data_IF_257769873435
#
_entry.id   IF_257769873435
#
_cell.length_a   1.000
_cell.length_b   1.000
_cell.length_c   1.000
_cell.angle_alpha   90.00
_cell.angle_beta   90.00
_cell.angle_gamma   90.00
#
_symmetry.space_group_name_H-M   'P 1'
#
loop_
_entity.id
_entity.type
_entity.pdbx_description
1 polymer ?
#
# COMPACT_ATOMS: atom_id res chain seq x y z
N UNK A 1 -13.38 0.31 -14.02
CA UNK A 1 -12.73 -0.70 -13.48
C UNK A 1 -13.11 -0.87 -11.95
N UNK A 2 -13.89 -0.70 -10.86
CA UNK A 2 -13.78 -1.43 -9.82
C UNK A 2 -15.84 -1.60 -9.46
N UNK A 3 -15.93 -2.31 -8.52
CA UNK A 3 -17.09 -3.21 -8.55
C UNK A 3 -17.45 -3.01 -6.64
N UNK A 4 -18.11 -2.29 -6.21
CA UNK A 4 -18.51 -2.32 -4.62
C UNK A 4 -18.36 -4.08 -4.41
N UNK A 5 -17.52 -3.94 -3.19
CA UNK A 5 -17.41 -5.58 -2.40
C UNK A 5 -19.03 -5.36 -1.70
N UNK A 6 -19.60 -6.69 -2.19
CA UNK A 6 -21.33 -7.02 -1.86
C UNK A 6 -21.32 -8.50 -1.07
N UNK A 7 -20.96 -8.47 0.04
CA UNK A 7 -20.90 -10.17 0.36
C UNK A 7 -22.41 -10.60 -0.01
N UNK A 8 -22.31 -11.93 -0.01
CA UNK A 8 -23.77 -13.05 0.13
C UNK A 8 -24.58 -12.71 1.48
N UNK A 9 -24.73 -11.69 2.26
CA UNK A 9 -25.35 -11.93 3.19
C UNK A 9 -27.04 -11.62 3.12
N UNK A 10 -28.05 -12.18 4.00
CA UNK A 10 -29.80 -12.37 4.05
C UNK A 10 -29.84 -10.89 4.03
N UNK A 11 -30.65 -10.06 3.27
CA UNK A 11 -31.09 -8.97 3.43
C UNK A 11 -29.81 -7.85 3.39
N UNK A 12 -29.03 -8.06 2.56
CA UNK A 12 -27.52 -7.34 2.57
C UNK A 12 -28.64 -5.89 1.58
N UNK A 13 -28.85 -6.40 0.84
CA UNK A 13 -29.95 -4.69 0.07
C UNK A 13 -30.53 -3.77 0.93
N UNK A 14 -31.27 -4.05 2.18
CA UNK A 14 -31.49 -3.39 2.54
C UNK A 14 -30.42 -2.18 2.98
N UNK A 15 -28.92 -2.21 3.04
CA UNK A 15 -27.97 -1.38 3.23
C UNK A 15 -27.51 -0.52 2.10
N UNK A 16 -27.68 0.50 2.33
CA UNK A 16 -26.82 1.31 1.41
C UNK A 16 -25.63 1.36 1.16
N UNK A 17 -25.29 1.03 -0.26
CA UNK A 17 -23.61 1.63 -0.28
C UNK A 17 -23.01 2.24 0.01
N UNK A 18 -21.70 2.27 0.15
CA UNK A 18 -21.26 3.82 0.27
C UNK A 18 -20.94 4.65 -1.22
N UNK A 19 -20.85 4.07 -2.37
CA UNK A 19 -21.15 4.79 -3.53
C UNK A 19 -22.54 5.33 -3.78
N UNK A 20 -23.07 5.01 -3.09
CA UNK A 20 -24.90 5.51 -3.00
C UNK A 20 -25.09 6.61 -1.91
N UNK A 21 -24.24 6.31 -0.33
CA UNK A 21 -24.64 7.51 0.15
C UNK A 21 -24.69 8.60 0.20
N UNK A 22 -26.02 9.44 0.64
CA UNK A 22 -26.26 10.79 0.99
C UNK A 22 -25.41 11.75 1.23
N UNK A 23 -25.18 12.71 0.06
CA UNK A 23 -23.80 13.79 1.37
C UNK A 23 -25.00 14.95 1.57
N UNK A 24 -26.56 14.81 1.62
CA UNK A 24 -27.03 15.24 2.80
C UNK A 24 -26.73 15.37 4.39
N UNK A 25 -26.47 15.85 5.13
CA UNK A 25 -26.32 15.55 6.42
C UNK A 25 -28.02 15.39 7.49
N UNK A 26 -28.59 16.22 6.76
CA UNK A 26 -30.19 16.40 7.64
C UNK A 26 -30.99 15.26 7.31
N UNK A 27 -30.72 14.01 6.48
CA UNK A 27 -30.92 12.82 5.97
C UNK A 27 -30.92 11.82 7.09
N UNK A 28 -29.81 12.17 8.17
CA UNK A 28 -29.67 11.61 9.01
C UNK A 28 -29.83 12.29 10.45
N UNK A 29 -30.10 13.26 10.24
CA UNK A 29 -31.15 14.14 11.33
C UNK A 29 -31.91 12.90 12.48
N UNK A 30 -31.79 12.97 13.99
CA UNK A 30 -32.46 11.90 14.48
C UNK A 30 -32.17 10.22 14.23
N UNK A 31 -31.45 9.94 13.22
CA UNK A 31 -31.07 8.72 12.81
C UNK A 31 -29.97 7.79 13.72
N UNK A 32 -30.52 6.94 14.22
CA UNK A 32 -29.12 5.69 14.46
C UNK A 32 -29.21 4.69 13.33
N UNK A 33 -27.58 4.70 12.87
CA UNK A 33 -27.13 4.05 11.66
C UNK A 33 -25.71 3.34 12.22
N UNK A 34 -25.54 2.35 11.43
CA UNK A 34 -25.38 1.16 11.65
C UNK A 34 -24.33 1.31 10.09
N UNK A 35 -23.05 1.19 10.20
CA UNK A 35 -21.80 0.69 9.70
C UNK A 35 -20.97 -0.30 9.40
N UNK A 36 -21.17 -0.85 8.24
CA UNK A 36 -20.58 -2.34 7.54
C UNK A 36 -18.99 -1.81 7.73
N UNK A 37 -18.29 -2.07 8.54
CA UNK A 37 -16.71 -1.93 7.58
C UNK A 37 -16.20 -0.64 8.98
N UNK A 38 -14.70 -1.04 8.71
CA UNK A 38 -14.17 0.02 9.46
C UNK A 38 -12.43 0.45 8.56
N UNK A 39 -12.54 0.71 7.79
CA UNK A 39 -11.84 0.96 7.04
C UNK A 39 -11.97 2.97 6.56
N UNK A 40 -11.20 3.55 6.21
CA UNK A 40 -11.19 5.05 5.68
C UNK A 40 -12.72 5.41 5.34
N UNK A 41 -13.25 4.66 4.40
CA UNK A 41 -14.54 4.91 3.45
C UNK A 41 -15.57 5.05 5.03
N UNK A 42 -15.50 3.95 5.80
CA UNK A 42 -16.21 3.80 7.04
C UNK A 42 -16.33 4.96 7.95
N UNK A 43 -15.01 5.30 8.34
CA UNK A 43 -15.04 6.37 8.95
C UNK A 43 -15.37 7.77 8.11
N UNK A 44 -14.97 8.12 7.30
CA UNK A 44 -15.21 9.14 7.01
C UNK A 44 -16.84 9.50 6.36
N UNK A 45 -17.57 8.24 6.31
CA UNK A 45 -19.12 8.32 6.37
C UNK A 45 -19.29 9.27 7.98
N UNK A 46 -18.84 8.28 8.77
CA UNK A 46 -19.19 7.95 9.98
C UNK A 46 -18.98 9.96 10.57
N UNK A 47 -17.91 10.19 10.22
CA UNK A 47 -17.04 11.61 10.72
C UNK A 47 -18.10 12.85 10.38
N UNK A 48 -19.00 12.74 8.98
CA UNK A 48 -19.83 13.41 7.39
C UNK A 48 -21.53 13.23 8.73
N UNK A 49 -21.44 12.54 8.95
CA UNK A 49 -22.92 12.26 10.01
C UNK A 49 -22.64 12.65 11.10
N UNK A 50 -21.79 12.60 12.04
CA UNK A 50 -22.36 12.47 12.99
C UNK A 50 -22.46 13.34 14.02
N UNK A 51 -22.93 14.64 13.05
CA UNK A 51 -23.63 15.74 14.39
C UNK A 51 -24.95 15.68 14.13
N UNK A 52 -25.66 14.93 12.80
CA UNK A 52 -26.38 14.74 12.74
C UNK A 52 -27.72 13.22 13.12
N UNK A 53 -26.50 12.37 13.82
CA UNK A 53 -27.02 10.88 14.03
C UNK A 53 -27.42 11.23 15.58
N UNK A 54 -28.15 10.03 16.05
CA UNK A 54 -28.17 9.87 17.21
C UNK A 54 -27.38 9.37 17.59
N UNK A 55 -26.62 8.12 17.12
CA UNK A 55 -25.52 7.22 17.56
C UNK A 55 -25.18 6.45 16.25
N UNK A 56 -23.71 6.11 16.39
CA UNK A 56 -22.87 5.51 14.95
C UNK A 56 -22.63 4.09 15.40
N UNK A 57 -23.05 2.69 15.40
CA UNK A 57 -22.10 1.71 14.89
C UNK A 57 -21.16 1.09 14.22
N UNK A 58 -20.17 0.77 14.32
CA UNK A 58 -19.39 0.25 13.40
C UNK A 58 -19.28 -1.06 13.48
N UNK A 59 -19.46 -2.04 12.67
CA UNK A 59 -19.15 -3.60 12.82
C UNK A 59 -17.86 -3.85 11.67
N UNK A 60 -16.91 -4.85 11.96
CA UNK A 60 -15.66 -5.23 11.38
C UNK A 60 -15.53 -6.84 11.81
N UNK A 61 -14.81 -7.33 10.76
CA UNK A 61 -14.63 -8.27 11.26
C UNK A 61 -13.00 -8.92 12.06
N UNK A 62 -12.58 -7.46 11.60
CA UNK A 62 -10.97 -7.43 12.42
C UNK A 62 -10.87 -5.86 13.19
N UNK A 63 -10.10 -5.97 13.74
CA UNK A 63 -9.64 -4.84 14.44
C UNK A 63 -9.58 -3.71 13.57
N UNK A 64 -9.37 -2.16 14.39
CA UNK A 64 -9.17 -0.99 13.87
C UNK A 64 -7.31 -0.94 13.43
N UNK A 65 -6.95 0.11 12.29
CA UNK A 65 -5.50 -0.13 12.45
C UNK A 65 -5.15 1.10 12.14
N UNK A 66 -4.13 2.10 12.94
CA UNK A 66 -4.18 3.36 12.27
C UNK A 66 -3.36 3.29 11.19
N UNK A 67 -3.21 4.40 9.82
CA UNK A 67 -2.42 4.74 9.40
C UNK A 67 -0.74 5.12 9.78
N UNK A 68 -1.57 5.92 10.78
CA UNK A 68 0.24 6.41 11.37
C UNK A 68 0.98 5.60 11.76
N UNK A 69 0.45 4.22 12.76
CA UNK A 69 1.57 2.85 13.73
C UNK A 69 1.81 1.75 12.06
N UNK A 70 1.01 1.76 11.11
CA UNK A 70 0.60 0.68 10.22
C UNK A 70 1.91 1.81 8.69
N UNK A 71 1.94 2.38 8.67
CA UNK A 71 2.82 3.31 7.61
C UNK A 71 1.94 2.72 6.44
N UNK A 72 0.86 2.51 6.24
CA UNK A 72 -0.02 2.32 5.28
C UNK A 72 -1.76 3.07 5.28
N UNK A 73 -1.18 4.10 3.88
CA UNK A 73 -2.62 4.89 3.67
C UNK A 73 -4.15 4.12 3.55
N UNK A 74 -3.78 3.26 3.70
CA UNK A 74 -5.40 2.20 3.55
C UNK A 74 -5.88 1.42 4.58
N UNK A 75 -5.01 2.20 5.93
CA UNK A 75 -5.44 2.06 6.98
C UNK A 75 -6.12 3.23 7.55
N UNK A 76 -6.56 3.43 9.05
CA UNK A 76 -7.48 4.65 8.85
C UNK A 76 -6.90 5.57 9.37
N UNK A 77 -6.83 6.99 8.89
CA UNK A 77 -6.64 8.01 9.30
C UNK A 77 -7.04 8.77 9.99
N UNK A 78 -5.98 9.42 11.08
CA UNK A 78 -6.13 10.31 12.25
C UNK A 78 -7.41 11.17 11.90
N UNK A 79 -7.02 11.79 11.42
CA UNK A 79 -8.18 13.05 11.20
C UNK A 79 -9.93 12.32 11.19
N UNK A 80 -10.00 10.91 10.87
CA UNK A 80 -11.25 10.63 10.67
C UNK A 80 -11.61 9.70 12.13
N UNK A 81 -10.75 9.75 13.36
CA UNK A 81 -10.94 9.06 14.69
C UNK A 81 -12.10 9.78 15.41
N UNK A 82 -12.87 10.55 15.57
CA UNK A 82 -13.52 10.98 16.23
C UNK A 82 -14.23 9.84 17.04
N UNK A 83 -14.87 9.13 16.24
CA UNK A 83 -15.55 7.92 16.42
C UNK A 83 -14.92 6.76 17.55
N UNK A 84 -13.13 6.72 17.10
CA UNK A 84 -12.97 6.20 18.38
C UNK A 84 -12.84 6.69 19.97
N UNK A 85 -12.29 7.99 19.95
CA UNK A 85 -13.02 9.05 21.17
C UNK A 85 -14.02 9.02 21.62
N UNK A 86 -15.51 8.78 20.82
CA UNK A 86 -16.80 8.79 21.43
C UNK A 86 -17.03 7.85 21.86
N UNK A 87 -16.68 6.56 21.37
CA UNK A 87 -16.76 5.09 21.45
C UNK A 87 -15.92 4.79 23.24
N UNK A 88 -14.74 5.32 23.02
CA UNK A 88 -14.31 5.63 24.40
C UNK A 88 -14.73 6.34 25.71
N UNK A 89 -14.90 7.43 25.24
CA UNK A 89 -15.51 8.30 26.17
C UNK A 89 -16.63 8.70 26.27
N UNK A 90 -17.56 7.27 26.53
CA UNK A 90 -18.80 7.53 27.45
C UNK A 90 -19.94 7.60 26.24
N UNK A 91 -19.49 7.79 24.96
CA UNK A 91 -21.12 8.09 24.06
C UNK A 91 -21.79 6.77 24.32
N UNK A 92 -23.10 7.09 23.43
CA UNK A 92 -23.33 5.84 22.76
C UNK A 92 -22.92 4.94 21.22
N UNK A 93 -22.07 5.50 20.64
CA UNK A 93 -21.15 4.92 19.95
C UNK A 93 -20.58 3.55 20.05
N UNK A 94 -20.63 2.50 19.35
CA UNK A 94 -20.28 1.18 19.17
C UNK A 94 -19.07 0.64 18.33
N UNK A 95 -18.07 0.37 18.36
CA UNK A 95 -17.00 -0.70 17.68
C UNK A 95 -17.46 -2.06 17.52
N UNK A 96 -18.07 -2.91 17.25
CA UNK A 96 -17.98 -4.34 17.30
C UNK A 96 -17.83 -5.12 16.43
N UNK A 97 -16.83 -6.22 16.56
CA UNK A 97 -16.07 -7.08 16.02
C UNK A 97 -17.04 -8.53 15.63
N UNK A 98 -17.42 -8.87 14.68
CA UNK A 98 -18.03 -10.11 14.76
C UNK A 98 -17.99 -10.29 13.19
N UNK A 99 -18.07 -11.33 12.38
CA UNK A 99 -18.24 -12.40 10.85
C UNK A 99 -19.67 -12.25 10.66
N UNK A 100 -19.88 -10.63 9.92
CA UNK A 100 -21.15 -10.57 9.31
C UNK A 100 -21.85 -11.95 8.68
N UNK A 101 -20.85 -12.85 7.79
CA UNK A 101 -21.42 -13.81 7.37
C UNK A 101 -22.38 -14.87 8.36
N UNK A 102 -21.50 -15.10 9.42
CA UNK A 102 -23.13 -15.71 10.23
C UNK A 102 -23.99 -14.96 11.02
N UNK A 103 -24.44 -13.64 10.08
CA UNK A 103 -25.55 -12.73 10.11
C UNK A 103 -26.57 -12.59 9.33
N UNK A 104 -28.07 -12.29 9.70
CA UNK A 104 -29.02 -11.52 8.90
C UNK A 104 -29.07 -10.26 8.85
N UNK A 105 -29.50 -9.67 8.39
CA UNK A 105 -30.77 -8.40 8.09
C UNK A 105 -31.95 -8.42 7.69
N UNK A 106 -32.73 -7.81 9.22
CA UNK A 106 -33.97 -7.85 8.70
C UNK A 106 -34.67 -6.85 9.50
N UNK A 107 -35.31 -6.28 8.26
CA UNK A 107 -36.60 -5.13 8.35
C UNK A 107 -37.96 -5.10 9.02
N UNK A 108 -38.22 -4.52 10.06
CA UNK A 108 -39.18 -4.77 10.66
C UNK A 108 -40.25 -3.95 10.28
N UNK A 109 -41.51 -4.97 9.84
CA UNK A 109 -42.40 -4.22 8.81
C UNK A 109 -43.46 -3.56 9.37
N UNK A 110 -43.67 -2.95 11.31
CA UNK A 110 -43.92 -1.70 11.30
C UNK A 110 -43.35 -0.50 11.62
N UNK A 111 -42.14 -0.88 12.18
CA UNK A 111 -41.39 0.99 12.03
C UNK A 111 -40.50 1.23 10.97
N UNK A 112 -40.10 -0.38 10.22
CA UNK A 112 -39.22 0.05 8.94
C UNK A 112 -37.54 0.46 9.40
N UNK A 113 -37.35 -0.20 10.62
CA UNK A 113 -36.09 -0.06 11.25
C UNK A 113 -35.34 -2.11 10.68
N UNK A 114 -34.08 -1.34 10.67
CA UNK A 114 -33.17 -2.50 10.43
C UNK A 114 -32.31 -3.21 11.41
N UNK A 115 -33.21 -4.78 11.81
CA UNK A 115 -32.19 -5.54 12.61
C UNK A 115 -31.30 -6.57 12.03
N UNK A 116 -29.96 -6.45 12.66
CA UNK A 116 -29.31 -7.51 12.32
C UNK A 116 -28.79 -8.64 13.34
N UNK A 117 -28.90 -9.94 13.08
CA UNK A 117 -29.37 -10.76 14.07
C UNK A 117 -28.31 -12.24 13.41
N UNK A 118 -28.34 -12.83 14.29
CA UNK A 118 -27.33 -14.52 14.07
C UNK A 118 -28.30 -15.53 13.52
N UNK A 119 -27.56 -15.97 12.31
CA UNK A 119 -28.30 -16.94 11.55
C UNK A 119 -28.35 -18.23 12.55
N UNK A 120 -29.77 -18.50 13.12
CA UNK A 120 -29.86 -19.72 14.02
C UNK A 120 -29.92 -21.00 13.16
N UNK A 121 -28.98 -21.47 13.30
CA UNK A 121 -29.44 -23.23 12.92
C UNK A 121 -30.22 -23.68 13.97
N UNK A 122 -30.98 -24.94 13.16
CA UNK A 122 -31.76 -25.38 14.36
C UNK A 122 -31.32 -26.28 15.54
N UNK A 123 -30.42 -25.80 16.02
CA UNK A 123 -29.73 -26.68 17.29
C UNK A 123 -29.62 -26.02 18.35
N UNK A 124 -30.00 -24.29 18.07
CA UNK A 124 -29.15 -23.73 19.59
C UNK A 124 -30.62 -22.64 19.81
N UNK A 125 -31.55 -23.56 20.56
CA UNK A 125 -32.58 -22.86 21.00
C UNK A 125 -32.85 -21.54 22.20
N UNK A 126 -31.36 -22.08 23.13
CA UNK A 126 -30.69 -21.07 24.31
C UNK A 126 -30.50 -19.85 23.58
N UNK A 127 -30.12 -19.56 22.78
CA UNK A 127 -29.57 -18.28 22.41
C UNK A 127 -30.87 -17.10 22.56
N UNK A 128 -32.23 -17.23 22.21
CA UNK A 128 -33.20 -17.00 21.91
C UNK A 128 -33.35 -15.61 23.19
N UNK A 129 -33.29 -15.58 24.21
CA UNK A 129 -33.16 -14.82 25.28
C UNK A 129 -32.58 -13.72 25.73
N UNK A 130 -31.74 -13.16 24.95
CA UNK A 130 -30.91 -12.36 25.52
C UNK A 130 -29.81 -11.03 25.15
N UNK A 131 -30.55 -10.70 23.67
CA UNK A 131 -30.35 -9.73 22.42
C UNK A 131 -31.57 -9.39 22.51
N UNK A 132 -31.93 -8.09 23.12
CA UNK A 132 -32.49 -7.00 22.34
C UNK A 132 -32.24 -6.72 21.39
N UNK A 133 -32.18 -7.02 19.72
CA UNK A 133 -31.86 -6.44 18.96
C UNK A 133 -31.77 -5.38 18.89
N UNK A 134 -31.45 -4.51 18.42
CA UNK A 134 -30.91 -3.04 18.27
C UNK A 134 -30.94 -3.24 16.85
N UNK A 135 -31.85 -2.05 16.75
CA UNK A 135 -32.36 -1.80 15.14
C UNK A 135 -32.09 -0.14 14.66
N UNK A 136 -31.67 -0.27 13.52
CA UNK A 136 -31.11 0.49 13.06
C UNK A 136 -32.08 1.37 12.07
N UNK A 137 -32.25 2.72 11.76
CA UNK A 137 -33.05 3.52 10.68
C UNK A 137 -32.02 3.71 9.38
N UNK A 138 -31.06 3.05 9.44
CA UNK A 138 -29.93 3.59 8.13
C UNK A 138 -28.81 2.26 8.68
N UNK A 139 -28.37 1.28 7.58
CA UNK A 139 -27.29 0.35 7.00
C UNK A 139 -26.79 1.16 6.08
N UNK A 140 -25.44 1.63 5.94
CA UNK A 140 -24.44 1.52 5.44
C UNK A 140 -23.31 0.55 5.18
N UNK A 141 -23.03 0.37 4.01
CA UNK A 141 -22.19 -1.15 3.56
C UNK A 141 -20.86 -0.16 3.10
N UNK A 142 -19.79 -0.25 3.92
CA UNK A 142 -18.66 0.38 3.55
C UNK A 142 -17.29 -0.46 3.23
N UNK A 143 -17.46 -1.28 2.41
CA UNK A 143 -16.80 -3.19 2.49
C UNK A 143 -15.78 -3.37 1.46
N UNK A 144 -15.56 -2.04 1.05
CA UNK A 144 -14.16 -1.50 0.27
C UNK A 144 -15.20 -2.16 -1.55
N UNK A 145 -13.85 -1.84 -2.32
CA UNK A 145 -14.01 -2.28 -3.95
C UNK A 145 -13.51 -3.92 -4.12
N UNK A 146 -13.64 -4.52 -5.32
CA UNK A 146 -12.81 -5.34 -5.97
C UNK A 146 -12.41 -5.13 -7.35
N UNK A 147 -11.52 -4.97 -8.27
CA UNK A 147 -11.31 -5.26 -9.44
C UNK A 147 -12.81 -5.40 -10.42
N UNK A 148 -13.07 -4.96 -11.54
CA UNK A 148 -14.49 -5.62 -12.11
C UNK A 148 -13.65 -5.15 -13.61
N UNK A 149 -14.02 -6.83 -13.37
CA UNK A 149 -13.35 -7.89 -14.88
C UNK A 149 -14.80 -8.16 -15.97
N UNK A 150 -15.61 -6.94 -15.73
CA UNK A 150 -17.37 -7.05 -16.76
C UNK A 150 -16.93 -7.05 -17.91
N UNK A 151 -15.53 -6.07 -18.36
CA UNK A 151 -15.33 -5.14 -19.71
C UNK A 151 -15.26 -6.72 -20.68
N UNK A 152 -14.34 -7.45 -20.17
CA UNK A 152 -13.84 -8.69 -20.58
C UNK A 152 -14.82 -9.67 -21.09
N UNK A 153 -14.90 -10.26 -22.41
CA UNK A 153 -15.62 -11.21 -22.40
C UNK A 153 -15.70 -12.69 -21.63
N UNK A 154 -16.65 -13.59 -21.92
CA UNK A 154 -17.06 -14.68 -20.48
C UNK A 154 -15.92 -15.47 -20.12
N UNK A 155 -14.87 -15.34 -21.75
CA UNK A 155 -14.28 -16.56 -22.43
C UNK A 155 -12.35 -16.45 -21.26
N UNK A 156 -12.51 -14.96 -21.08
CA UNK A 156 -11.59 -14.06 -20.99
C UNK A 156 -11.49 -13.99 -19.20
N UNK A 157 -11.09 -14.82 -18.83
CA UNK A 157 -10.88 -15.01 -16.99
C UNK A 157 -9.54 -14.57 -16.55
N UNK A 158 -9.17 -13.22 -16.12
CA UNK A 158 -8.47 -13.07 -15.58
C UNK A 158 -8.38 -13.36 -14.10
N UNK A 159 -7.14 -13.97 -13.55
CA UNK A 159 -6.85 -14.96 -12.51
C UNK A 159 -6.63 -13.39 -11.50
N UNK A 160 -7.31 -13.66 -10.33
CA UNK A 160 -7.19 -12.95 -8.81
C UNK A 160 -6.06 -13.44 -8.08
N UNK A 161 -6.05 -12.52 -7.36
CA UNK A 161 -4.52 -12.79 -6.15
C UNK A 161 -5.41 -13.46 -4.85
N UNK A 162 -4.56 -14.38 -4.05
CA UNK A 162 -4.95 -15.22 -3.21
C UNK A 162 -4.89 -13.97 -1.86
N UNK A 163 -5.93 -14.69 -0.68
CA UNK A 163 -6.37 -13.92 0.54
C UNK A 163 -6.48 -12.22 0.32
N UNK A 164 -6.03 -12.09 0.96
CA UNK A 164 -5.78 -10.19 1.36
C UNK A 164 -5.69 -9.22 -0.50
N UNK A 165 -5.19 -10.10 -1.00
CA UNK A 165 -5.10 -9.14 -2.40
C UNK A 165 -6.13 -10.12 -3.51
N UNK A 166 -6.89 -10.64 -2.98
CA UNK A 166 -7.90 -10.90 -3.84
C UNK A 166 -8.66 -10.24 -4.38
N UNK A 167 -8.55 -8.82 -4.29
CA UNK A 167 -9.70 -7.30 -4.78
C UNK A 167 -8.80 -7.23 -6.16
N UNK A 168 -7.72 -7.68 -6.18
CA UNK A 168 -6.70 -7.30 -7.55
C UNK A 168 -6.55 -8.33 -8.56
N UNK A 169 -6.19 -8.41 -9.39
CA UNK A 169 -5.78 -8.75 -10.68
C UNK A 169 -4.36 -9.42 -10.56
N UNK A 170 -4.01 -10.57 -10.69
CA UNK A 170 -2.88 -11.25 -10.63
C UNK A 170 -2.09 -11.05 -11.96
N UNK A 171 -0.98 -10.12 -11.66
CA UNK A 171 -0.10 -9.78 -12.41
C UNK A 171 1.54 -10.03 -12.03
N UNK A 172 2.62 -10.00 -13.54
CA UNK A 172 3.71 -9.97 -13.24
C UNK A 172 4.06 -8.93 -12.68
N UNK A 173 5.28 -8.75 -12.54
CA UNK A 173 6.58 -7.68 -11.94
C UNK A 173 6.67 -6.55 -12.89
N UNK A 174 6.40 -6.92 -14.49
CA UNK A 174 6.50 -6.21 -15.25
C UNK A 174 5.03 -5.07 -15.64
N UNK A 175 4.28 -5.96 -15.09
CA UNK A 175 2.43 -4.85 -15.09
C UNK A 175 1.91 -5.80 -16.18
N UNK A 176 2.11 -7.03 -16.83
CA UNK A 176 1.50 -7.83 -17.47
C UNK A 176 0.69 -8.85 -16.71
N UNK A 177 -0.34 -9.53 -17.91
CA UNK A 177 -1.26 -10.25 -16.99
C UNK A 177 -0.35 -11.53 -16.77
N UNK A 178 -0.19 -12.42 -15.73
CA UNK A 178 -0.28 -13.60 -15.77
C UNK A 178 -0.89 -14.51 -16.85
N UNK A 179 -1.91 -14.50 -17.20
CA UNK A 179 -2.66 -15.29 -18.08
C UNK A 179 -2.85 -15.36 -19.79
N UNK A 180 -2.64 -13.55 -19.71
CA UNK A 180 -2.08 -13.42 -21.20
C UNK A 180 -1.16 -12.35 -21.51
N UNK A 181 -0.52 -12.62 -22.60
CA UNK A 181 0.52 -11.98 -23.36
C UNK A 181 -0.04 -10.77 -23.92
N UNK A 182 0.80 -9.40 -23.63
CA UNK A 182 0.43 -8.56 -24.22
C UNK A 182 -0.65 -7.66 -23.87
N UNK A 183 -1.15 -8.30 -22.36
CA UNK A 183 -2.21 -7.39 -21.63
C UNK A 183 -1.37 -6.79 -20.43
N UNK A 184 -1.93 -5.77 -19.97
CA UNK A 184 -1.26 -4.93 -19.15
C UNK A 184 -1.77 -4.30 -18.20
N UNK A 185 -1.83 -4.47 -16.95
CA UNK A 185 -2.78 -3.64 -15.34
C UNK A 185 -1.68 -1.96 -15.38
N UNK A 186 -2.39 -0.91 -15.15
CA UNK A 186 -2.26 0.29 -14.69
C UNK A 186 -2.92 0.79 -13.35
N UNK A 187 -1.88 1.39 -13.01
CA UNK A 187 -2.66 2.59 -11.81
C UNK A 187 -2.88 1.93 -10.94
N UNK A 188 -4.01 1.73 -10.08
CA UNK A 188 -4.41 1.34 -8.71
C UNK A 188 -4.30 -0.43 -8.81
N UNK A 189 -4.51 -0.42 -10.10
CA UNK A 189 -4.51 -2.42 -10.08
C UNK A 189 -3.19 -3.24 -9.91
N UNK A 190 -1.95 -1.89 -9.97
CA UNK A 190 -0.81 -2.38 -9.91
C UNK A 190 -0.41 -2.43 -8.61
N UNK A 191 -1.39 -1.94 -7.40
CA UNK A 191 -1.53 -2.45 -6.35
C UNK A 191 -1.09 -3.50 -5.90
N UNK A 192 -1.20 -4.76 -6.64
CA UNK A 192 -1.18 -5.82 -6.50
C UNK A 192 0.22 -6.50 -5.77
N UNK A 193 0.90 -5.84 -6.62
CA UNK A 193 2.40 -6.51 -6.06
C UNK A 193 2.85 -5.68 -5.15
N UNK A 194 2.49 -4.46 -4.46
CA UNK A 194 2.96 -3.69 -3.51
C UNK A 194 2.13 -3.45 -2.53
N UNK A 195 1.13 -4.71 -2.12
CA UNK A 195 0.13 -3.93 -1.64
C UNK A 195 0.34 -4.40 0.11
N UNK A 196 0.49 -3.21 0.68
CA UNK A 196 1.03 -2.65 2.06
C UNK A 196 2.73 -2.92 2.41
N UNK A 197 3.03 -2.44 1.32
CA UNK A 197 4.83 -2.44 1.33
C UNK A 197 5.08 -1.22 0.29
N UNK A 198 4.31 -0.53 -0.21
CA UNK A 198 4.58 0.50 -0.81
C UNK A 198 3.33 1.67 -1.42
N UNK A 199 3.89 2.65 -1.78
CA UNK A 199 2.60 3.59 -2.10
C UNK A 199 1.74 3.29 -4.03
N UNK A 200 1.77 2.51 -4.21
CA UNK A 200 1.09 1.89 -5.25
C UNK A 200 -0.05 2.09 -5.23
N UNK A 201 -0.83 1.85 -4.03
CA UNK A 201 -2.55 1.89 -4.42
C UNK A 201 -3.14 3.31 -4.27
N UNK A 202 -1.92 4.54 -4.54
CA UNK A 202 -2.55 6.29 -4.03
C UNK A 202 -1.77 6.46 -5.89
N UNK A 203 -2.16 7.90 -5.83
CA UNK A 203 -1.97 8.76 -6.70
C UNK A 203 -0.50 8.86 -7.21
N UNK A 204 0.32 8.99 -5.73
CA UNK A 204 1.40 9.33 -5.69
C UNK A 204 2.43 8.54 -5.72
N UNK A 205 2.37 7.03 -5.98
CA UNK A 205 3.04 5.71 -6.15
C UNK A 205 2.89 5.21 -7.45
N UNK A 206 1.32 5.24 -8.03
CA UNK A 206 1.23 4.67 -9.07
C UNK A 206 1.30 4.89 -10.63
N UNK A 207 1.65 6.79 -10.01
CA UNK A 207 2.47 7.58 -11.78
C UNK A 207 3.08 7.34 -11.52
N UNK A 208 4.11 6.75 -10.82
CA UNK A 208 5.87 6.25 -10.98
C UNK A 208 5.79 5.12 -11.99
N UNK A 209 4.37 4.01 -11.30
CA UNK A 209 4.26 2.57 -11.55
C UNK A 209 4.00 2.72 -13.31
N UNK A 210 3.16 3.44 -13.38
CA UNK A 210 2.89 4.18 -14.77
C UNK A 210 3.85 4.43 -15.82
N UNK A 211 4.62 5.42 -15.48
CA UNK A 211 5.66 5.41 -15.96
C UNK A 211 7.14 4.84 -16.33
N UNK A 212 7.12 3.61 -15.34
CA UNK A 212 8.24 2.53 -15.64
C UNK A 212 7.21 1.70 -16.67
N UNK A 213 5.97 1.50 -16.74
CA UNK A 213 5.45 0.54 -17.72
C UNK A 213 5.88 1.15 -19.36
N UNK A 214 5.44 2.35 -18.91
CA UNK A 214 5.83 3.38 -20.51
C UNK A 214 7.29 3.16 -20.62
N UNK A 215 8.29 3.15 -19.77
CA UNK A 215 9.60 2.50 -20.24
C UNK A 215 9.76 1.02 -20.45
N UNK A 216 9.27 0.08 -19.83
CA UNK A 216 9.54 -1.11 -20.51
C UNK A 216 8.83 -1.08 -21.66
N UNK A 217 7.61 -0.66 -22.24
CA UNK A 217 7.39 -0.76 -23.85
C UNK A 217 8.07 -0.57 -24.34
N UNK A 218 8.66 1.14 -24.22
CA UNK A 218 9.80 1.52 -25.29
C UNK A 218 10.85 0.56 -25.93
N UNK A 219 10.96 0.14 -24.61
CA UNK A 219 12.49 -1.17 -25.43
C UNK A 219 11.81 -2.06 -25.72
N UNK A 220 10.86 -2.94 -24.98
CA UNK A 220 10.01 -3.74 -25.39
C UNK A 220 9.53 -4.38 -27.10
N UNK A 221 8.67 -2.66 -27.08
CA UNK A 221 8.08 -2.58 -28.78
C UNK A 221 8.82 -1.97 -29.67
N UNK A 222 9.57 -0.90 -29.15
CA UNK A 222 9.92 -0.28 -30.18
C UNK A 222 11.49 0.10 -29.79
N UNK A 223 12.21 -0.52 -29.38
CA UNK A 223 13.89 -0.79 -28.66
C UNK A 223 14.46 0.39 -28.42
N UNK A 224 13.61 1.15 -28.16
CA UNK A 224 14.25 2.57 -27.75
C UNK A 224 14.50 1.99 -26.29
N UNK A 225 16.13 2.46 -25.92
CA UNK A 225 16.51 1.99 -24.56
C UNK A 225 16.08 2.53 -23.89
N UNK A 226 15.90 1.83 -22.20
CA UNK A 226 15.48 2.82 -20.99
C UNK A 226 16.32 4.28 -21.05
N UNK A 227 15.94 5.47 -20.64
CA UNK A 227 16.72 6.80 -20.36
C UNK A 227 17.54 6.64 -19.61
N UNK A 228 19.28 6.97 -19.84
CA UNK A 228 19.94 6.91 -19.42
C UNK A 228 21.29 8.12 -19.60
N UNK A 229 21.87 8.27 -18.61
CA UNK A 229 22.81 9.49 -18.30
C UNK A 229 24.17 8.75 -17.66
N UNK A 230 24.75 8.90 -19.12
CA UNK A 230 26.45 8.16 -18.61
C UNK A 230 27.41 9.60 -18.51
N UNK A 231 28.66 9.38 -17.11
CA UNK A 231 28.73 10.26 -16.40
C UNK A 231 30.57 9.84 -16.03
N UNK A 232 31.26 10.28 -15.39
CA UNK A 232 32.40 10.16 -15.35
C UNK A 232 32.43 9.45 -13.62
N UNK A 233 33.10 8.21 -13.52
CA UNK A 233 32.92 7.87 -12.52
C UNK A 233 33.47 8.94 -11.21
N UNK A 234 34.57 9.87 -11.49
CA UNK A 234 34.81 10.91 -10.81
C UNK A 234 33.95 11.92 -10.26
N UNK A 235 32.46 11.73 -11.22
CA UNK A 235 31.26 12.72 -10.68
C UNK A 235 30.23 11.50 -9.98
N UNK A 236 30.20 10.44 -9.57
CA UNK A 236 29.49 9.55 -8.71
C UNK A 236 28.75 10.52 -7.46
N UNK A 237 30.13 10.58 -6.79
CA UNK A 237 29.36 10.87 -5.44
C UNK A 237 28.16 12.32 -5.74
N UNK A 238 28.68 13.78 -6.45
CA UNK A 238 27.68 14.74 -6.96
C UNK A 238 26.76 14.63 -7.42
N UNK A 239 27.03 13.11 -8.35
CA UNK A 239 25.36 12.49 -8.75
C UNK A 239 24.21 11.96 -8.01
N UNK A 240 24.82 11.25 -7.30
CA UNK A 240 24.18 10.51 -5.91
C UNK A 240 23.61 11.44 -5.11
N UNK A 241 24.54 12.81 -4.50
CA UNK A 241 23.81 13.64 -3.81
C UNK A 241 22.77 14.54 -4.41
N UNK A 242 23.04 14.69 -5.78
CA UNK A 242 21.75 15.17 -6.76
C UNK A 242 20.65 14.51 -6.38
N UNK A 243 20.69 13.31 -6.87
CA UNK A 243 19.55 12.38 -7.22
C UNK A 243 18.79 12.03 -6.07
N UNK A 244 19.33 11.71 -4.44
CA UNK A 244 18.89 11.47 -3.18
C UNK A 244 18.06 12.39 -2.69
N UNK A 245 18.53 13.73 -3.08
CA UNK A 245 17.56 15.03 -2.94
C UNK A 245 16.44 15.38 -3.64
N UNK A 246 16.60 15.17 -4.97
CA UNK A 246 15.75 15.31 -5.93
C UNK A 246 14.50 13.91 -6.40
N UNK A 247 15.04 12.87 -6.34
CA UNK A 247 14.13 11.29 -6.39
C UNK A 247 13.09 11.00 -5.94
N UNK A 248 11.83 11.56 -6.44
CA UNK A 248 10.32 11.82 -6.24
C UNK A 248 9.82 9.83 -6.27
N UNK A 249 10.47 9.83 -7.38
CA UNK A 249 10.22 8.14 -7.80
C UNK A 249 10.29 7.06 -6.82
N UNK A 250 11.53 7.04 -6.73
CA UNK A 250 12.15 6.08 -5.65
C UNK A 250 11.80 6.35 -4.39
N UNK A 251 11.65 7.72 -3.68
CA UNK A 251 11.18 8.66 -2.50
C UNK A 251 9.33 7.81 -2.41
N UNK A 252 8.57 7.97 -3.31
CA UNK A 252 7.38 7.77 -3.14
C UNK A 252 7.08 6.14 -3.72
N UNK A 253 7.68 5.01 -4.07
CA UNK A 253 7.77 3.80 -4.05
C UNK A 253 8.89 3.49 -3.88
N UNK A 254 9.68 3.52 -2.16
CA UNK A 254 10.43 3.26 -1.61
C UNK A 254 10.18 1.67 -1.42
N UNK A 255 11.79 0.63 -1.87
CA UNK A 255 11.48 -0.55 -1.51
C UNK A 255 11.06 -1.07 -2.86
N UNK A 256 10.14 -0.63 -3.82
CA UNK A 256 9.91 -1.70 -5.28
C UNK A 256 10.26 -0.42 -6.35
N UNK A 257 10.65 0.44 -6.30
CA UNK A 257 12.07 1.46 -7.46
C UNK A 257 13.07 1.61 -7.05
N UNK A 258 14.38 1.44 -8.02
CA UNK A 258 15.55 1.74 -7.55
C UNK A 258 16.30 2.71 -8.54
N UNK A 259 17.23 3.19 -8.53
CA UNK A 259 18.20 3.77 -9.48
C UNK A 259 19.34 2.75 -9.60
N UNK A 260 19.64 2.48 -10.40
CA UNK A 260 20.37 1.62 -10.99
C UNK A 260 22.13 2.53 -11.83
N UNK A 261 22.63 2.60 -11.08
CA UNK A 261 24.45 2.46 -11.55
C UNK A 261 24.93 1.94 -12.29
N UNK A 262 25.30 1.41 -13.49
CA UNK A 262 25.93 0.50 -13.85
C UNK A 262 27.36 1.49 -14.15
N UNK A 263 28.13 0.72 -13.80
CA UNK A 263 29.66 0.84 -13.52
C UNK A 263 31.02 0.05 -14.22
N UNK A 264 31.62 1.16 -15.30
CA UNK A 264 32.43 0.68 -15.97
C UNK A 264 33.93 0.97 -15.30
N UNK A 265 34.50 -0.08 -14.86
CA UNK A 265 35.71 0.09 -14.14
C UNK A 265 36.77 0.15 -14.79
N UNK A 266 36.56 -0.18 -16.71
CA UNK A 266 37.50 -0.17 -17.41
C UNK A 266 37.65 1.58 -18.31
N UNK A 267 36.45 1.90 -18.74
CA UNK A 267 36.61 2.96 -18.80
C UNK A 267 36.48 4.33 -18.39
N UNK A 268 36.23 3.59 -16.80
CA UNK A 268 35.92 4.57 -15.60
C UNK A 268 34.34 5.81 -15.81
N UNK A 269 33.67 4.79 -16.28
CA UNK A 269 32.13 5.43 -16.57
C UNK A 269 31.26 5.20 -16.00
N UNK A 270 30.21 6.11 -15.78
CA UNK A 270 28.96 5.34 -14.50
C UNK A 270 27.79 5.54 -15.70
N UNK A 271 26.91 4.42 -15.79
CA UNK A 271 25.63 4.85 -16.79
C UNK A 271 24.46 4.86 -15.64
N UNK A 272 23.51 5.95 -15.28
CA UNK A 272 22.42 6.06 -14.64
C UNK A 272 21.08 5.77 -15.13
N UNK A 273 20.47 5.02 -14.44
CA UNK A 273 18.89 4.64 -15.02
C UNK A 273 18.07 4.99 -13.79
N UNK A 274 17.43 5.74 -13.85
CA UNK A 274 16.36 6.25 -13.18
C UNK A 274 14.91 4.88 -13.26
N UNK A 275 14.61 5.03 -11.72
CA UNK A 275 13.27 4.40 -11.77
C UNK A 275 12.71 3.15 -12.06
N UNK A 276 13.72 1.88 -11.46
CA UNK A 276 13.73 0.70 -12.64
C UNK A 276 12.96 -0.36 -11.31
N UNK A 277 12.15 -1.37 -11.52
CA UNK A 277 11.62 -1.77 -10.75
C UNK A 277 12.69 -3.03 -10.32
N UNK A 278 12.56 -3.22 -8.94
CA UNK A 278 13.67 -3.65 -7.50
C UNK A 278 13.43 -5.81 -8.26
N UNK A 279 12.57 -5.80 -8.39
CA UNK A 279 12.16 -7.51 -8.64
C UNK A 279 12.39 -7.82 -10.22
N UNK A 280 12.73 -6.30 -11.17
CA UNK A 280 13.16 -6.95 -12.52
C UNK A 280 14.15 -7.10 -12.36
N UNK A 281 15.16 -6.36 -11.73
CA UNK A 281 16.62 -6.44 -11.80
C UNK A 281 17.49 -7.65 -12.24
N UNK A 282 17.17 -9.24 -12.34
CA UNK A 282 17.89 -10.34 -13.00
C UNK A 282 17.46 -9.83 -14.44
N UNK A 283 16.53 -9.22 -14.87
CA UNK A 283 16.24 -8.94 -16.78
C UNK A 283 16.41 -7.64 -16.93
N UNK A 284 17.27 -6.59 -16.36
CA UNK A 284 17.86 -5.98 -16.83
C UNK A 284 18.17 -5.43 -18.32
N UNK A 285 19.10 -6.17 -18.68
CA UNK A 285 19.46 -6.09 -19.92
C UNK A 285 18.32 -6.63 -20.86
N UNK A 286 17.42 -7.58 -20.87
CA UNK A 286 16.11 -7.56 -21.31
C UNK A 286 14.98 -6.48 -21.37
N UNK A 287 15.47 -5.60 -20.22
CA UNK A 287 14.06 -4.87 -19.90
C UNK A 287 14.64 -3.51 -20.47
N UNK A 288 15.58 -2.90 -20.40
CA UNK A 288 16.31 -2.05 -20.80
C UNK A 288 17.41 -1.81 -21.78
N UNK A 289 18.12 -2.83 -22.12
CA UNK A 289 19.35 -3.05 -23.13
C UNK A 289 20.58 -2.59 -22.74
N UNK A 290 20.57 -2.44 -21.73
CA UNK A 290 22.24 -2.10 -20.58
C UNK A 290 22.85 -3.66 -20.28
N UNK A 291 23.82 -3.82 -20.24
CA UNK A 291 24.80 -4.83 -19.65
C UNK A 291 25.56 -4.40 -18.56
N UNK A 292 25.91 -4.73 -17.91
CA UNK A 292 26.79 -4.18 -16.95
C UNK A 292 27.17 -5.60 -15.93
N UNK A 293 28.55 -6.01 -15.21
CA UNK A 293 28.75 -6.81 -14.27
C UNK A 293 29.10 -6.24 -12.67
N UNK A 294 29.09 -5.05 -12.81
CA UNK A 294 29.40 -3.79 -11.34
C UNK A 294 27.65 -3.07 -11.67
N UNK A 295 27.06 -3.43 -10.19
CA UNK A 295 25.77 -2.60 -10.23
C UNK A 295 26.23 -1.80 -9.09
N UNK A 296 25.83 -1.21 -8.76
CA UNK A 296 25.53 0.17 -7.47
C UNK A 296 24.04 0.31 -7.97
N UNK A 297 23.36 0.36 -6.57
CA UNK A 297 21.51 0.67 -6.26
C UNK A 297 21.90 1.38 -5.66
N UNK A 298 20.73 2.86 -5.74
CA UNK A 298 20.06 3.56 -5.00
C UNK A 298 18.87 3.24 -4.81
N UNK A 299 18.29 2.94 -3.07
CA UNK A 299 17.44 2.39 -2.87
C UNK A 299 16.58 3.31 -2.02
N UNK A 300 15.79 3.77 -1.27
CA UNK A 300 14.97 4.29 -0.85
C UNK A 300 14.25 3.55 0.52
N UNK A 301 14.87 3.53 1.91
CA UNK A 301 14.28 2.34 2.71
C UNK A 301 13.44 2.86 3.97
N UNK A 302 12.66 1.91 4.79
CA UNK A 302 12.81 2.28 6.25
C UNK A 302 13.15 1.35 6.75
N UNK A 303 13.62 1.78 7.97
CA UNK A 303 14.25 0.49 8.81
C UNK A 303 13.18 -0.21 9.20
N UNK A 304 13.77 -1.69 9.70
CA UNK A 304 12.96 -3.13 9.60
C UNK A 304 11.79 -2.62 11.06
N UNK A 305 11.69 -2.00 11.89
CA UNK A 305 10.97 -2.21 12.69
C UNK A 305 10.13 -0.45 12.44
N UNK A 306 10.26 0.21 11.48
CA UNK A 306 9.51 1.71 11.74
C UNK A 306 8.23 1.76 11.90
N UNK A 307 7.55 0.53 11.26
CA UNK A 307 6.02 0.66 11.73
C UNK A 307 5.70 -0.80 11.69
N UNK A 308 4.44 -1.23 12.04
CA UNK A 308 3.51 -2.16 12.52
C UNK A 308 2.15 -2.43 13.03
N UNK A 309 1.29 -3.35 13.12
CA UNK A 309 0.58 -3.04 13.83
C UNK A 309 0.05 -3.73 15.12
N UNK A 310 0.21 -2.06 16.06
CA UNK A 310 0.37 -2.61 17.62
C UNK A 310 2.09 -2.30 17.97
N UNK A 311 2.65 -1.56 17.02
CA UNK A 311 3.84 -1.55 17.43
C UNK A 311 3.90 0.04 18.29
N UNK A 312 4.96 0.47 19.07
CA UNK A 312 4.70 1.57 19.90
C UNK A 312 5.48 2.77 18.61
N UNK A 313 5.20 2.85 17.60
CA UNK A 313 5.89 4.24 16.67
C UNK A 313 6.31 5.57 17.28
N UNK A 314 6.41 5.68 18.63
CA UNK A 314 6.74 7.40 18.99
C UNK A 314 7.76 6.77 20.25
N UNK A 315 7.91 5.50 20.01
CA UNK A 315 9.58 4.52 21.61
C UNK A 315 10.37 5.98 21.52
N UNK A 316 11.01 6.00 22.55
CA UNK A 316 11.85 6.79 22.43
C UNK A 316 13.24 7.02 21.44
N UNK A 317 13.49 5.79 21.44
CA UNK A 317 14.68 4.76 20.82
C UNK A 317 15.00 5.04 19.47
N UNK A 318 13.51 5.76 18.41
CA UNK A 318 13.65 5.42 17.27
C UNK A 318 14.28 5.73 16.18
N UNK A 319 15.21 6.93 16.31
CA UNK A 319 15.72 7.62 15.50
C UNK A 319 16.98 7.38 15.87
N UNK A 320 18.13 7.42 14.71
CA UNK A 320 19.44 6.93 14.33
C UNK A 320 20.34 8.83 14.04
N UNK A 321 21.24 8.93 15.07
CA UNK A 321 21.69 10.39 15.60
C UNK A 321 22.99 10.41 14.77
N UNK A 322 23.93 9.24 14.24
CA UNK A 322 25.02 9.11 13.98
C UNK A 322 25.50 8.49 12.91
N UNK A 323 26.25 8.55 11.80
CA UNK A 323 26.49 8.07 10.75
C UNK A 323 27.19 6.48 11.19
N UNK A 324 27.97 6.50 12.13
CA UNK A 324 28.27 5.05 12.56
C UNK A 324 27.21 4.40 12.99
N UNK A 325 25.65 4.51 13.25
CA UNK A 325 24.88 4.03 13.37
C UNK A 325 24.10 4.22 12.38
N UNK A 326 24.08 4.03 10.78
CA UNK A 326 23.17 4.81 9.94
C UNK A 326 22.48 3.42 9.36
N UNK A 327 22.70 2.12 9.39
CA UNK A 327 22.18 0.81 9.83
C UNK A 327 21.28 0.71 10.26
N UNK A 328 21.22 1.42 11.77
CA UNK A 328 19.95 1.40 12.12
C UNK A 328 19.10 2.78 12.14
N UNK A 329 19.39 3.41 11.07
CA UNK A 329 18.23 4.19 11.16
C UNK A 329 16.74 3.82 10.61
N UNK A 330 15.75 4.58 10.98
CA UNK A 330 14.66 3.85 11.07
C UNK A 330 13.68 4.41 10.28
N UNK A 331 14.04 6.07 10.22
CA UNK A 331 12.88 7.10 9.05
C UNK A 331 13.53 6.65 7.30
N UNK A 332 12.51 6.87 6.86
CA UNK A 332 12.81 6.97 5.17
C UNK A 332 14.64 7.60 4.98
N UNK A 333 15.17 6.61 4.23
CA UNK A 333 16.63 7.13 4.11
C UNK A 333 17.09 6.14 2.76
N UNK A 334 18.46 6.93 2.55
CA UNK A 334 18.86 6.29 1.34
C UNK A 334 19.93 5.19 1.84
N UNK A 335 20.05 3.66 0.76
CA UNK A 335 20.58 2.95 1.18
C UNK A 335 21.20 2.92 -0.28
N UNK A 336 22.50 2.33 -0.42
CA UNK A 336 23.17 2.03 -1.71
C UNK A 336 24.09 0.57 -1.50
N UNK A 337 23.17 0.17 -2.29
CA UNK A 337 23.50 -1.53 -2.73
C UNK A 337 24.58 -1.72 -3.83
N UNK A 338 25.41 -2.63 -3.15
CA UNK A 338 26.73 -2.55 -4.81
C UNK A 338 26.86 -4.47 -4.74
N UNK A 339 26.28 -4.82 -6.22
CA UNK A 339 26.67 -5.99 -6.39
C UNK A 339 27.79 -5.84 -7.41
N UNK A 340 29.16 -7.14 -7.10
CA UNK A 340 30.29 -7.35 -7.72
C UNK A 340 29.97 -7.87 -9.16
N UNK A 341 29.26 -9.02 -9.24
CA UNK A 341 29.06 -10.27 -10.54
C UNK A 341 27.68 -10.33 -10.62
N UNK A 342 27.01 -11.18 -11.74
CA UNK A 342 25.79 -11.66 -12.32
C UNK A 342 24.61 -11.29 -11.18
N UNK A 343 23.38 -11.14 -11.44
CA UNK A 343 22.12 -11.15 -10.87
C UNK A 343 21.50 -12.05 -10.79
N UNK A 344 21.80 -13.07 -11.60
CA UNK A 344 21.35 -14.68 -11.37
C UNK A 344 21.10 -15.30 -10.67
N UNK A 345 21.49 -15.35 -9.83
CA UNK A 345 21.64 -16.49 -8.79
C UNK A 345 21.03 -15.67 -7.35
N UNK A 346 20.24 -14.80 -7.40
CA UNK A 346 19.98 -13.66 -6.48
C UNK A 346 18.52 -13.58 -6.75
N UNK A 347 17.40 -14.46 -5.96
CA UNK A 347 16.17 -14.26 -5.32
C UNK A 347 15.51 -13.10 -5.52
N UNK A 348 15.17 -12.57 -6.27
CA UNK A 348 14.30 -11.12 -6.21
C UNK A 348 12.93 -11.43 -6.32
N UNK A 349 12.55 -12.48 -6.39
CA UNK A 349 10.82 -12.36 -6.13
C UNK A 349 10.45 -12.06 -4.78
N UNK A 350 11.06 -12.30 -3.62
CA UNK A 350 11.49 -12.32 -2.15
C UNK A 350 12.02 -11.13 -1.98
N UNK A 351 11.62 -9.68 -2.42
CA UNK A 351 12.00 -8.33 -2.11
C UNK A 351 11.01 -8.22 -0.92
N UNK A 352 11.88 -8.85 0.78
CA UNK A 352 11.15 -8.52 1.79
C UNK A 352 10.85 -7.10 2.39
N UNK A 353 9.63 -6.50 2.42
CA UNK A 353 9.51 -4.93 3.07
C UNK A 353 10.19 -4.14 2.18
N UNK A 354 10.83 -3.85 1.16
CA UNK A 354 11.80 -3.36 0.83
C UNK A 354 13.13 -3.24 0.54
N UNK A 355 13.62 -3.98 1.81
CA UNK A 355 15.18 -4.44 1.22
C UNK A 355 15.31 -5.32 0.36
N UNK A 356 16.12 -4.91 -0.33
CA UNK A 356 16.99 -6.11 -1.62
C UNK A 356 17.70 -7.22 -1.15
N UNK A 357 17.70 -8.27 -2.04
CA UNK A 357 17.95 -9.48 -1.33
C UNK A 357 19.85 -9.76 -1.07
N UNK A 358 20.40 -10.29 -0.63
CA UNK A 358 21.88 -9.90 0.08
C UNK A 358 22.78 -11.33 -0.47
N UNK A 359 23.77 -11.17 -1.03
CA UNK A 359 24.44 -12.07 -1.10
C UNK A 359 26.09 -11.89 -0.22
N UNK A 360 26.79 -12.93 -0.14
CA UNK A 360 28.04 -12.87 0.53
C UNK A 360 28.85 -11.62 0.04
N UNK A 361 28.66 -11.50 -1.31
CA UNK A 361 29.83 -10.41 -1.75
C UNK A 361 29.20 -9.13 -1.83
N UNK A 362 28.09 -8.54 -1.29
CA UNK A 362 27.02 -7.56 -1.51
C UNK A 362 27.73 -6.59 -0.14
N UNK A 363 27.59 -5.21 -0.99
CA UNK A 363 28.02 -4.39 0.31
C UNK A 363 26.77 -3.62 0.36
N UNK A 364 26.92 -2.92 1.31
CA UNK A 364 25.76 -2.03 2.02
C UNK A 364 26.32 -0.98 2.31
N UNK A 365 26.03 0.55 2.43
CA UNK A 365 26.46 1.69 2.77
C UNK A 365 25.00 2.17 2.94
N UNK A 366 24.33 2.39 4.27
CA UNK A 366 23.17 3.22 4.66
C UNK A 366 23.47 4.88 5.07
N UNK A 367 22.91 5.78 4.44
CA UNK A 367 23.04 6.98 4.19
C UNK A 367 22.13 7.48 5.64
N UNK A 368 22.80 8.23 6.67
CA UNK A 368 21.86 8.86 7.73
C UNK A 368 20.85 9.89 7.78
N UNK A 369 19.88 9.22 8.19
CA UNK A 369 18.15 9.63 8.03
C UNK A 369 18.59 11.32 8.23
N UNK A 370 17.64 12.10 7.26
CA UNK A 370 17.77 13.80 8.26
C UNK A 370 15.84 13.90 8.28
N UNK A 371 15.90 14.73 9.19
CA UNK A 371 14.65 15.44 9.34
C UNK A 371 14.08 15.75 8.46
N UNK A 372 14.88 16.84 7.33
CA UNK A 372 14.46 17.53 6.29
C UNK A 372 14.36 16.66 4.83
N UNK A 373 14.92 15.66 5.22
CA UNK A 373 14.84 14.73 4.00
C UNK A 373 16.14 15.18 3.17
N UNK A 374 17.15 16.08 3.71
CA UNK A 374 18.25 16.53 2.80
C UNK A 374 19.47 16.05 3.23
N UNK A 375 20.22 15.50 2.43
CA UNK A 375 21.11 14.61 2.11
C UNK A 375 22.32 15.55 1.42
N UNK A 376 22.49 16.18 2.33
CA UNK A 376 23.61 17.57 1.43
C UNK A 376 24.85 17.73 2.80
N UNK A 377 24.40 17.33 3.89
CA UNK A 377 25.84 17.64 4.93
C UNK A 377 27.02 17.13 4.98
N UNK A 378 28.13 18.24 4.89
CA UNK A 378 29.66 17.38 4.38
C UNK A 378 29.79 16.75 5.63
N UNK A 379 29.86 15.99 6.53
CA UNK A 379 30.45 15.37 7.60
C UNK A 379 29.24 14.08 7.19
N UNK A 380 27.93 14.13 7.24
CA UNK A 380 27.05 13.29 7.86
C UNK A 380 26.67 12.72 6.35
N UNK A 381 26.36 13.45 5.24
CA UNK A 381 26.24 12.30 3.52
C UNK A 381 27.28 12.54 2.51
N UNK A 382 28.05 13.54 2.72
CA UNK A 382 29.46 13.81 1.35
C UNK A 382 30.23 12.75 1.75
N UNK A 383 30.82 13.22 2.97
CA UNK A 383 32.14 12.62 3.48
C UNK A 383 32.12 10.93 3.47
N UNK A 384 31.44 10.31 4.04
CA UNK A 384 30.80 8.96 3.62
C UNK A 384 31.18 8.30 2.39
N UNK A 385 30.40 8.83 1.74
CA UNK A 385 30.58 8.50 -0.22
C UNK A 385 32.06 8.58 -0.79
N UNK A 386 32.96 9.48 -0.01
CA UNK A 386 33.68 9.69 -0.90
C UNK A 386 35.37 8.71 -0.70
N UNK A 387 35.11 7.25 -0.02
CA UNK A 387 35.42 6.15 0.26
C UNK A 387 36.11 5.53 -0.68
#
# INVERSE_FOLDING_TARGET
LSIPNIPPIDGIDLAVGYENVSLVTEEFENKSVLILGRGNAAFEVAQHIYDATNYIHMISRSRVRNAYATHYVGDLRAINNQLLDTYQLKSLDALVEIDLMEHEFLQNPVDGRIQIKYKISDTDINIQERQEAIAYDKVIRCLGFKFDDSIWHSDVKIEKNLGRTNKYPKIQFDYQSFDYDHLYFTGTLMHSIDFRKSSGGFIHGFRYLTQTLYRIFEYRYHKIKWSSMTFSWYSLTNYLIKRMNEADGIYQMFGQLVDVILIDRINRQCRFIDEYPARLLPRLEEITGYRSENLLLLNMQYGMNYSGAGRDVFAFDRVSASVDTADRSNFLHPVLYYYDSSLEEIDFENVKAGFLPLKSSTRIHHIIENVLTLWMEPTEHVLPLRV
#
